data_IF_299625782278
#
_entry.id   IF_299625782278
#
_cell.length_a   1.000
_cell.length_b   1.000
_cell.length_c   1.000
_cell.angle_alpha   90.00
_cell.angle_beta   90.00
_cell.angle_gamma   90.00
#
_symmetry.space_group_name_H-M   'P 1'
#
loop_
_entity.id
_entity.type
_entity.pdbx_description
1 polymer ?
#
# COMPACT_ATOMS: atom_id res chain seq x y z
N UNK A 1 -19.70 -61.84 -3.73
CA UNK A 1 -20.41 -60.88 -3.07
C UNK A 1 -21.01 -61.61 -2.45
N UNK A 2 -21.70 -61.42 -0.86
CA UNK A 2 -22.50 -62.14 -0.18
C UNK A 2 -23.67 -62.79 -0.48
N UNK A 3 -24.40 -62.26 -1.58
CA UNK A 3 -25.52 -62.67 -2.59
C UNK A 3 -24.58 -64.17 -3.59
N UNK A 4 -23.84 -64.46 -3.37
CA UNK A 4 -23.30 -65.30 -4.65
C UNK A 4 -22.69 -66.46 -3.15
N UNK A 5 -22.50 -66.34 -2.19
CA UNK A 5 -22.30 -67.42 -1.36
C UNK A 5 -23.20 -67.94 -0.82
N UNK A 6 -24.58 -67.31 -0.92
CA UNK A 6 -25.66 -67.79 -0.48
C UNK A 6 -26.90 -68.57 -1.43
N UNK A 7 -26.07 -68.26 -2.73
CA UNK A 7 -27.18 -68.88 -3.51
C UNK A 7 -26.76 -69.94 -4.45
N UNK A 8 -24.95 -69.80 -4.43
CA UNK A 8 -24.41 -70.35 -5.50
C UNK A 8 -24.24 -70.29 -7.07
N UNK A 9 -25.20 -69.24 -7.42
CA UNK A 9 -24.58 -68.94 -8.71
C UNK A 9 -23.99 -67.56 -8.92
N UNK A 10 -23.35 -67.27 -9.51
CA UNK A 10 -22.15 -66.28 -10.39
C UNK A 10 -22.93 -65.04 -10.92
N UNK A 11 -23.25 -64.10 -10.39
CA UNK A 11 -24.17 -63.44 -10.99
C UNK A 11 -23.40 -62.18 -11.02
N UNK A 12 -22.93 -62.36 -13.18
CA UNK A 12 -22.50 -60.79 -13.92
C UNK A 12 -23.66 -60.27 -13.82
N UNK A 13 -23.58 -58.45 -13.18
CA UNK A 13 -24.31 -57.94 -13.67
C UNK A 13 -23.67 -56.83 -14.94
N UNK A 14 -23.90 -56.85 -15.81
CA UNK A 14 -23.55 -56.24 -16.76
C UNK A 14 -23.97 -54.30 -16.64
N UNK A 15 -23.34 -53.76 -17.39
CA UNK A 15 -23.98 -52.15 -17.54
C UNK A 15 -25.36 -52.05 -17.84
N UNK A 16 -25.40 -53.31 -19.07
CA UNK A 16 -26.78 -53.31 -19.86
C UNK A 16 -27.72 -53.63 -19.23
N UNK A 17 -27.25 -54.46 -17.76
CA UNK A 17 -28.50 -55.30 -16.96
C UNK A 17 -28.76 -53.75 -16.44
N UNK A 18 -28.19 -52.89 -15.22
CA UNK A 18 -28.86 -51.87 -14.89
C UNK A 18 -29.47 -50.52 -15.56
N UNK A 19 -29.01 -50.17 -16.75
CA UNK A 19 -29.94 -49.43 -17.72
C UNK A 19 -31.04 -50.20 -18.18
N UNK A 20 -31.02 -51.58 -18.25
CA UNK A 20 -32.71 -52.11 -18.49
C UNK A 20 -33.52 -51.41 -17.86
N UNK A 21 -33.24 -51.87 -16.39
CA UNK A 21 -34.29 -51.03 -14.90
C UNK A 21 -34.48 -49.92 -15.08
N UNK A 22 -35.73 -49.18 -15.71
CA UNK A 22 -36.37 -48.17 -15.88
C UNK A 22 -36.03 -47.44 -14.57
N UNK A 23 -36.56 -47.91 -13.49
CA UNK A 23 -36.80 -47.28 -12.01
C UNK A 23 -34.96 -46.98 -11.79
N UNK A 24 -33.79 -47.34 -11.68
CA UNK A 24 -32.76 -47.47 -11.26
C UNK A 24 -31.83 -46.48 -11.85
N UNK A 25 -32.27 -45.79 -13.07
CA UNK A 25 -32.24 -44.52 -13.51
C UNK A 25 -33.51 -43.87 -13.43
N UNK A 26 -33.48 -43.33 -11.53
CA UNK A 26 -34.32 -42.13 -11.38
C UNK A 26 -34.87 -41.14 -12.48
N UNK A 27 -35.58 -40.42 -12.87
CA UNK A 27 -36.38 -39.74 -13.33
C UNK A 27 -35.44 -38.81 -13.29
N UNK A 28 -34.38 -38.10 -14.77
CA UNK A 28 -34.21 -37.10 -14.67
C UNK A 28 -35.23 -36.24 -14.52
N UNK A 29 -35.30 -35.31 -13.51
CA UNK A 29 -36.91 -34.79 -13.56
C UNK A 29 -36.34 -33.41 -13.99
N UNK A 30 -36.60 -33.12 -14.92
CA UNK A 30 -36.59 -32.02 -15.92
C UNK A 30 -37.91 -31.28 -15.02
N UNK A 31 -37.49 -30.85 -13.67
CA UNK A 31 -38.06 -29.93 -13.09
C UNK A 31 -37.77 -28.73 -14.20
N UNK A 32 -39.26 -28.89 -15.53
CA UNK A 32 -39.80 -27.67 -15.79
C UNK A 32 -39.99 -26.79 -14.71
N UNK A 33 -39.27 -25.51 -13.90
CA UNK A 33 -38.77 -24.89 -12.99
C UNK A 33 -40.39 -23.52 -13.85
N UNK A 34 -41.38 -23.55 -13.47
CA UNK A 34 -42.38 -22.27 -14.29
C UNK A 34 -41.26 -21.13 -14.08
N UNK A 35 -41.52 -20.31 -15.64
CA UNK A 35 -40.65 -19.43 -15.90
C UNK A 35 -40.73 -18.27 -14.94
N UNK A 36 -42.12 -18.43 -14.26
CA UNK A 36 -42.29 -17.02 -13.08
C UNK A 36 -41.71 -17.49 -11.33
N UNK A 37 -41.50 -19.27 -11.23
CA UNK A 37 -40.35 -19.39 -9.95
C UNK A 37 -39.02 -19.33 -10.66
N UNK A 38 -38.76 -19.58 -11.45
CA UNK A 38 -37.25 -19.61 -12.23
C UNK A 38 -37.06 -17.52 -12.38
N UNK A 39 -37.52 -16.83 -12.27
CA UNK A 39 -37.15 -15.68 -12.34
C UNK A 39 -37.44 -14.70 -11.22
N UNK A 40 -38.05 -15.12 -10.02
CA UNK A 40 -38.08 -14.83 -8.79
C UNK A 40 -36.47 -15.54 -8.47
N UNK A 41 -36.62 -16.84 -8.28
CA UNK A 41 -35.29 -17.39 -7.96
C UNK A 41 -33.89 -16.72 -8.40
N UNK A 42 -33.90 -16.60 -9.49
CA UNK A 42 -32.62 -15.68 -9.92
C UNK A 42 -32.45 -13.94 -9.77
N UNK A 43 -33.49 -13.66 -9.11
CA UNK A 43 -33.75 -12.05 -8.40
C UNK A 43 -33.08 -12.49 -7.56
N UNK A 44 -33.79 -13.29 -6.60
CA UNK A 44 -33.56 -13.48 -5.36
C UNK A 44 -32.19 -13.88 -4.62
N UNK A 45 -31.83 -14.81 -6.00
CA UNK A 45 -29.97 -15.18 -5.96
C UNK A 45 -29.28 -14.15 -6.29
N UNK A 46 -29.31 -13.01 -7.11
CA UNK A 46 -28.51 -11.82 -7.94
C UNK A 46 -28.92 -10.78 -7.02
N UNK A 47 -29.99 -10.51 -5.66
CA UNK A 47 -29.80 -9.76 -4.92
C UNK A 47 -28.90 -10.29 -3.62
N UNK A 48 -29.20 -11.13 -3.41
CA UNK A 48 -28.11 -12.10 -2.33
C UNK A 48 -26.66 -11.75 -2.87
N UNK A 49 -26.56 -12.10 -3.88
CA UNK A 49 -24.85 -12.03 -4.47
C UNK A 49 -24.74 -10.42 -4.86
N UNK A 50 -25.48 -9.18 -5.23
CA UNK A 50 -25.38 -8.18 -5.31
C UNK A 50 -25.12 -7.34 -3.62
N UNK A 51 -25.78 -7.86 -2.56
CA UNK A 51 -25.50 -7.17 -1.48
C UNK A 51 -24.01 -8.31 -1.00
N UNK A 52 -23.73 -9.44 -0.97
CA UNK A 52 -22.64 -10.07 -1.03
C UNK A 52 -21.23 -8.99 -0.89
N UNK A 53 -21.60 -8.83 -2.78
CA UNK A 53 -20.61 -8.01 -3.08
C UNK A 53 -20.32 -6.58 -3.02
N UNK A 54 -21.38 -5.91 -2.51
CA UNK A 54 -21.38 -4.30 -2.05
C UNK A 54 -20.31 -4.44 -0.63
N UNK A 55 -21.16 -5.46 0.42
CA UNK A 55 -20.73 -5.84 1.52
C UNK A 55 -18.95 -6.31 1.56
N UNK A 56 -18.41 -6.99 0.55
CA UNK A 56 -16.89 -7.48 0.26
C UNK A 56 -15.76 -5.92 -0.01
N UNK A 57 -16.53 -5.44 -0.75
CA UNK A 57 -16.42 -3.88 -1.52
C UNK A 57 -15.87 -3.13 -0.29
N UNK A 58 -16.94 -3.23 0.64
CA UNK A 58 -16.93 -1.96 1.84
C UNK A 58 -15.31 -2.48 2.44
N UNK A 59 -15.80 -3.56 2.85
CA UNK A 59 -14.78 -4.19 4.09
C UNK A 59 -13.11 -4.31 3.27
N UNK A 60 -13.15 -4.68 1.77
CA UNK A 60 -11.76 -4.10 1.31
C UNK A 60 -11.17 -2.83 1.62
N UNK A 61 -12.35 -2.09 0.96
CA UNK A 61 -11.59 -0.18 1.14
C UNK A 61 -11.99 0.05 2.76
N UNK A 62 -11.95 -0.61 3.47
CA UNK A 62 -11.69 -0.01 4.78
C UNK A 62 -10.36 -0.69 5.34
N UNK A 63 -9.99 -1.62 4.87
CA UNK A 63 -9.13 -2.38 5.16
C UNK A 63 -7.60 -1.43 3.96
N UNK A 64 -8.43 -1.23 3.14
CA UNK A 64 -7.42 -0.25 2.28
C UNK A 64 -6.42 0.75 2.63
N UNK A 65 -7.98 1.78 3.06
CA UNK A 65 -7.96 3.03 3.51
C UNK A 65 -6.72 3.11 5.00
N UNK A 66 -7.27 2.00 5.96
CA UNK A 66 -6.86 2.16 7.20
C UNK A 66 -4.71 1.62 6.73
N UNK A 67 -4.72 1.02 6.06
CA UNK A 67 -3.16 0.70 5.33
C UNK A 67 -2.77 2.06 5.02
N UNK A 68 -3.11 2.53 4.42
CA UNK A 68 -2.86 3.70 3.20
C UNK A 68 -2.52 4.75 4.75
N UNK A 69 -3.56 4.94 5.35
CA UNK A 69 -3.25 6.07 6.53
C UNK A 69 -2.49 5.50 7.66
N UNK A 70 -1.77 3.96 8.22
CA UNK A 70 -0.63 3.46 8.59
C UNK A 70 0.68 4.38 7.81
N UNK A 71 1.21 4.05 6.40
CA UNK A 71 1.53 4.35 5.93
C UNK A 71 2.18 6.11 5.80
N UNK A 72 1.13 6.74 5.59
CA UNK A 72 1.53 8.01 5.96
C UNK A 72 1.92 8.59 7.35
N UNK A 73 1.48 7.65 8.25
CA UNK A 73 1.71 8.06 9.32
C UNK A 73 3.52 7.64 9.56
N UNK A 74 3.88 6.50 9.07
CA UNK A 74 5.10 6.27 8.91
C UNK A 74 5.97 7.11 8.00
N UNK A 75 5.09 7.82 6.77
CA UNK A 75 6.09 8.80 6.55
C UNK A 75 6.27 10.02 7.04
N UNK A 76 5.36 10.28 8.25
CA UNK A 76 5.48 11.66 9.01
C UNK A 76 6.41 11.28 9.77
N UNK A 77 6.54 9.89 10.62
CA UNK A 77 7.63 9.77 11.56
C UNK A 77 9.18 9.46 10.91
N UNK A 78 9.25 9.01 9.47
CA UNK A 78 10.39 9.22 9.03
C UNK A 78 11.02 10.88 8.62
N UNK A 79 9.98 11.84 8.39
CA UNK A 79 10.33 12.83 7.91
C UNK A 79 10.72 14.00 9.23
N UNK A 80 10.41 13.76 10.22
CA UNK A 80 10.48 13.68 11.89
C UNK A 80 12.06 13.60 12.14
N UNK A 81 12.56 12.18 12.10
CA UNK A 81 13.26 11.57 11.88
C UNK A 81 14.68 12.26 11.33
N UNK A 82 14.29 12.60 9.94
CA UNK A 82 15.23 13.24 8.72
C UNK A 82 15.43 14.59 9.65
N UNK A 83 14.58 15.50 10.05
CA UNK A 83 14.40 16.34 10.52
C UNK A 83 15.86 16.61 11.56
N UNK A 84 15.49 15.40 12.52
CA UNK A 84 16.41 15.25 13.62
C UNK A 84 17.83 15.26 13.48
N UNK A 85 17.78 14.59 12.31
CA UNK A 85 19.25 14.26 12.08
C UNK A 85 19.94 15.22 11.11
N UNK A 86 19.24 16.49 10.72
CA UNK A 86 19.49 17.37 9.91
C UNK A 86 19.90 18.51 10.93
N UNK A 87 19.45 18.68 11.68
CA UNK A 87 20.11 19.49 13.24
C UNK A 87 20.95 19.50 13.54
N UNK A 88 22.25 18.61 13.14
CA UNK A 88 22.75 17.90 13.53
C UNK A 88 24.51 18.40 12.86
N UNK A 89 24.12 17.83 11.26
CA UNK A 89 24.65 18.65 10.10
C UNK A 89 25.74 19.35 10.22
N UNK A 90 25.18 20.84 10.85
CA UNK A 90 26.37 21.79 10.85
C UNK A 90 27.32 21.94 11.52
N UNK A 91 27.07 21.24 12.50
CA UNK A 91 28.19 20.65 13.80
C UNK A 91 29.08 20.02 13.37
N UNK A 92 28.95 18.72 13.09
CA UNK A 92 29.58 17.45 12.21
C UNK A 92 30.67 17.89 10.80
N UNK A 93 29.89 19.10 10.06
CA UNK A 93 30.90 19.21 9.18
C UNK A 93 31.79 20.78 10.04
N UNK A 94 31.15 21.18 10.44
CA UNK A 94 32.17 22.48 11.44
C UNK A 94 33.47 21.50 12.00
N UNK A 95 33.17 20.28 12.52
CA UNK A 95 34.46 19.69 13.33
C UNK A 95 34.97 18.58 12.32
N UNK A 96 34.39 18.42 11.47
CA UNK A 96 35.43 17.79 9.71
C UNK A 96 36.65 18.92 9.54
N UNK A 97 35.94 20.46 9.53
CA UNK A 97 36.25 21.17 8.71
C UNK A 97 37.59 21.25 9.60
N UNK A 98 37.61 21.67 10.67
CA UNK A 98 38.64 21.62 11.85
C UNK A 98 39.92 20.90 12.08
N UNK A 99 39.28 19.51 11.99
CA UNK A 99 39.98 17.98 11.91
C UNK A 99 41.07 18.33 10.09
N UNK A 100 40.43 18.70 9.40
CA UNK A 100 41.52 18.61 8.13
C UNK A 100 42.14 20.13 8.20
N UNK A 101 41.99 21.21 9.24
CA UNK A 101 42.83 22.30 9.20
C UNK A 101 43.79 22.05 9.92
N UNK A 102 43.27 20.99 10.89
CA UNK A 102 44.59 20.97 12.04
C UNK A 102 45.71 19.54 11.40
N UNK A 103 45.22 19.01 10.46
CA UNK A 103 46.46 18.09 9.74
C UNK A 103 47.13 19.01 8.61
N UNK A 104 46.58 20.03 8.34
CA UNK A 104 47.21 20.65 7.03
C UNK A 104 47.90 21.76 7.82
N UNK A 105 48.05 22.12 9.10
CA UNK A 105 48.94 22.99 10.07
C UNK A 105 48.21 24.51 9.81
N UNK A 106 47.33 24.38 9.29
CA UNK A 106 47.12 25.55 8.49
C UNK A 106 46.59 26.78 9.43
N UNK A 107 46.93 27.96 9.38
CA UNK A 107 46.30 28.81 10.60
C UNK A 107 45.20 29.35 10.52
N UNK A 108 44.21 28.89 11.64
CA UNK A 108 42.95 29.02 11.98
C UNK A 108 42.37 30.83 11.89
N UNK A 109 41.58 30.67 10.26
CA UNK A 109 40.81 32.35 10.77
C UNK A 109 39.35 31.98 11.17
N UNK A 110 38.60 32.22 12.40
CA UNK A 110 37.97 31.99 12.57
C UNK A 110 36.60 32.99 12.00
N UNK A 111 36.75 34.15 11.47
CA UNK A 111 36.01 34.74 10.74
C UNK A 111 35.23 33.77 9.47
N UNK A 112 36.66 33.38 8.84
CA UNK A 112 36.44 32.55 7.02
C UNK A 112 35.61 31.35 7.78
N UNK A 113 36.13 30.44 9.09
CA UNK A 113 35.58 29.19 9.35
C UNK A 113 34.29 29.67 9.91
N UNK A 114 33.78 30.88 10.29
CA UNK A 114 31.95 31.08 10.67
C UNK A 114 31.57 31.06 9.62
N UNK A 115 31.82 31.81 8.60
CA UNK A 115 31.23 32.11 7.22
C UNK A 115 31.15 30.56 6.77
N UNK A 116 31.72 29.93 6.28
CA UNK A 116 32.14 29.10 6.03
C UNK A 116 30.91 27.54 6.42
N UNK A 117 30.55 27.80 7.18
CA UNK A 117 29.68 26.61 8.46
C UNK A 117 28.58 27.67 8.47
N UNK A 118 28.52 28.88 8.43
CA UNK A 118 26.97 29.49 7.70
C UNK A 118 26.35 29.15 6.58
N UNK A 119 27.30 29.30 5.48
CA UNK A 119 26.75 28.97 4.24
C UNK A 119 26.68 27.72 3.94
N UNK A 120 27.44 27.02 4.76
CA UNK A 120 26.72 25.29 4.63
C UNK A 120 25.51 24.99 5.35
N UNK A 121 24.97 25.72 6.22
CA UNK A 121 24.24 25.57 7.41
C UNK A 121 22.76 25.83 6.74
N UNK A 122 22.93 27.34 5.92
CA UNK A 122 22.00 27.46 4.59
C UNK A 122 21.70 26.20 3.37
N UNK A 123 22.82 25.97 3.05
CA UNK A 123 22.51 24.75 2.16
C UNK A 123 22.19 23.51 2.64
N UNK A 124 22.61 22.99 3.97
CA UNK A 124 21.40 21.86 4.41
C UNK A 124 20.62 22.29 5.01
N UNK A 125 20.02 23.53 5.18
CA UNK A 125 18.79 23.53 5.71
C UNK A 125 17.48 22.91 4.56
N UNK A 126 16.46 21.72 5.59
CA UNK A 126 15.49 21.80 4.80
C UNK A 126 13.94 21.48 5.43
N UNK A 127 14.23 22.40 6.57
CA UNK A 127 12.90 22.70 7.42
C UNK A 127 12.27 23.41 6.27
N UNK A 128 12.04 23.75 5.40
CA UNK A 128 11.29 24.36 4.44
C UNK A 128 10.62 23.28 3.21
N UNK A 129 11.06 22.17 3.37
CA UNK A 129 10.57 20.84 2.47
C UNK A 129 10.13 20.25 3.58
N UNK A 130 10.62 19.74 4.72
CA UNK A 130 9.89 19.32 6.14
C UNK A 130 8.64 20.07 6.08
N UNK A 131 8.36 20.87 6.40
CA UNK A 131 7.12 21.63 6.47
C UNK A 131 5.81 21.28 5.15
N UNK A 132 6.60 21.53 4.00
CA UNK A 132 5.86 21.57 2.76
C UNK A 132 5.53 19.68 2.79
N UNK A 133 5.79 19.09 2.95
CA UNK A 133 5.94 17.45 3.21
C UNK A 133 4.83 17.25 4.14
N UNK A 134 5.15 17.33 5.52
CA UNK A 134 4.02 17.28 6.77
C UNK A 134 2.89 18.35 5.93
N UNK A 135 2.38 19.47 5.28
CA UNK A 135 1.45 19.84 4.80
C UNK A 135 0.77 19.05 3.54
N UNK A 136 1.32 18.33 2.66
CA UNK A 136 0.76 17.65 1.59
C UNK A 136 0.59 16.45 2.37
N UNK A 137 1.14 15.85 3.19
CA UNK A 137 0.73 14.44 3.97
C UNK A 137 -0.95 15.08 4.46
N UNK A 138 -1.49 16.01 4.98
CA UNK A 138 -2.27 16.47 5.87
C UNK A 138 -3.25 16.15 4.59
N UNK A 139 -2.84 17.41 3.61
CA UNK A 139 -4.00 17.51 2.40
C UNK A 139 -4.16 15.75 1.64
N UNK A 140 -3.38 14.86 1.69
CA UNK A 140 -3.60 13.39 1.20
C UNK A 140 -4.40 12.85 2.36
N UNK A 141 -4.48 13.18 3.72
CA UNK A 141 -5.20 12.52 4.58
C UNK A 141 -6.77 12.84 4.90
N UNK A 142 -7.13 13.95 4.65
CA UNK A 142 -7.95 15.28 4.17
C UNK A 142 -8.69 14.81 2.66
N UNK A 143 -7.71 14.34 1.65
CA UNK A 143 -8.40 13.55 0.42
C UNK A 143 -9.32 12.52 0.15
N UNK A 144 -8.31 11.35 1.11
CA UNK A 144 -8.66 9.79 1.59
C UNK A 144 -10.23 9.95 2.21
N UNK A 145 -10.64 10.90 2.95
CA UNK A 145 -12.23 11.48 3.60
C UNK A 145 -12.91 11.60 2.76
N UNK A 146 -12.69 12.55 1.39
CA UNK A 146 -13.67 12.58 0.63
C UNK A 146 -13.98 11.52 -0.36
N UNK A 147 -16.04 11.74 -0.44
CA UNK A 147 -16.44 11.00 -1.16
C UNK A 147 -16.09 11.46 -3.05
N UNK A 148 -15.63 12.28 -3.27
CA UNK A 148 -15.28 12.69 -4.71
C UNK A 148 -13.50 13.41 -4.91
N UNK A 149 -13.46 12.79 -6.37
CA UNK A 149 -12.04 13.16 -6.98
C UNK A 149 -11.11 12.65 -6.20
N UNK A 150 -10.97 11.42 -5.64
CA UNK A 150 -9.49 11.18 -4.62
C UNK A 150 -8.40 10.74 -5.85
N UNK A 151 -8.69 10.31 -7.00
CA UNK A 151 -8.10 9.76 -7.96
C UNK A 151 -6.89 11.14 -8.22
N UNK A 152 -7.29 11.84 -9.35
CA UNK A 152 -6.29 13.17 -9.58
C UNK A 152 -5.47 13.71 -8.84
N UNK A 153 -6.58 14.47 -7.32
CA UNK A 153 -5.43 14.73 -6.03
C UNK A 153 -4.68 14.03 -5.92
N UNK A 154 -5.14 13.00 -5.14
CA UNK A 154 -4.10 11.89 -4.96
C UNK A 154 -3.04 11.81 -5.41
N UNK A 155 -2.69 11.60 -6.56
CA UNK A 155 -2.04 10.90 -7.53
C UNK A 155 -1.34 12.92 -7.45
N UNK A 156 -1.61 13.72 -7.71
CA UNK A 156 -0.93 15.41 -7.45
C UNK A 156 -0.20 15.71 -6.02
N UNK A 157 -0.51 14.99 -4.80
CA UNK A 157 -0.10 15.24 -3.47
C UNK A 157 0.92 13.87 -3.88
N UNK A 158 0.91 12.64 -3.96
CA UNK A 158 1.55 11.50 -4.50
C UNK A 158 2.85 12.49 -4.72
N UNK A 159 2.81 13.06 -5.80
CA UNK A 159 4.07 13.90 -6.57
C UNK A 159 4.48 14.62 -5.77
N UNK A 160 3.62 15.56 -5.45
CA UNK A 160 4.65 16.89 -4.35
C UNK A 160 5.25 16.27 -3.06
N UNK A 161 4.92 15.37 -2.78
CA UNK A 161 5.57 14.53 -1.58
C UNK A 161 6.94 13.86 -2.06
N UNK A 162 6.85 12.86 -3.64
CA UNK A 162 7.92 12.53 -4.11
C UNK A 162 9.21 13.91 -4.06
N UNK A 163 8.51 15.06 -4.82
CA UNK A 163 9.47 16.27 -5.12
C UNK A 163 9.93 16.72 -3.98
N UNK A 164 9.27 16.66 -2.90
CA UNK A 164 10.05 17.54 -1.70
C UNK A 164 10.77 16.03 -0.74
N UNK A 165 10.67 15.13 -0.40
CA UNK A 165 11.70 13.87 -0.53
C UNK A 165 12.98 13.94 -1.25
N UNK A 166 13.03 14.27 -2.59
CA UNK A 166 13.96 14.37 -3.30
C UNK A 166 14.87 15.57 -3.07
N UNK A 167 14.04 16.74 -2.84
CA UNK A 167 15.04 17.70 -2.37
C UNK A 167 15.65 17.65 -1.26
N UNK A 168 14.98 16.94 -0.20
CA UNK A 168 15.48 16.82 1.27
C UNK A 168 16.88 15.85 1.02
N UNK A 169 16.54 15.04 0.40
CA UNK A 169 17.98 13.98 -0.10
C UNK A 169 19.09 14.78 -1.17
N UNK A 170 18.65 15.75 -1.86
CA UNK A 170 19.50 16.48 -2.81
C UNK A 170 20.45 17.73 -1.66
N UNK A 171 19.80 18.23 -0.92
CA UNK A 171 20.42 19.05 0.17
C UNK A 171 20.93 18.42 1.28
N UNK A 172 20.69 17.32 1.34
CA UNK A 172 21.75 16.64 2.61
C UNK A 172 22.11 15.58 2.19
N UNK A 173 23.31 15.30 1.95
CA UNK A 173 24.21 13.89 1.41
C UNK A 173 24.86 13.27 2.48
N UNK A 174 23.71 13.21 3.80
CA UNK A 174 24.75 12.15 4.41
C UNK A 174 23.44 10.41 4.30
N UNK A 175 24.19 10.16 4.56
CA UNK A 175 23.91 8.62 4.43
C UNK A 175 22.68 7.84 4.76
N UNK A 176 22.82 8.47 6.13
CA UNK A 176 21.42 7.61 7.24
C UNK A 176 20.07 8.86 6.75
N UNK A 177 20.17 10.15 6.38
CA UNK A 177 19.10 10.24 5.46
C UNK A 177 18.56 10.20 4.79
N UNK A 178 19.75 10.19 3.42
CA UNK A 178 19.33 9.52 1.97
C UNK A 178 18.61 7.92 2.17
N UNK A 179 18.98 6.85 3.13
CA UNK A 179 18.43 5.78 3.58
C UNK A 179 17.12 5.95 4.23
N UNK A 180 16.78 7.08 5.18
CA UNK A 180 15.37 7.20 4.77
C UNK A 180 14.61 7.88 3.89
N UNK A 181 15.46 9.20 3.30
CA UNK A 181 14.54 9.49 1.98
C UNK A 181 13.95 7.74 1.15
N UNK A 182 14.70 6.79 1.00
CA UNK A 182 14.15 5.70 0.26
C UNK A 182 13.49 5.25 0.85
N UNK A 183 13.37 5.06 2.54
CA UNK A 183 12.06 4.38 3.01
C UNK A 183 10.20 5.47 2.75
N UNK A 184 10.89 6.78 3.23
CA UNK A 184 9.68 7.56 2.44
C UNK A 184 9.60 7.19 1.10
N UNK A 185 9.98 7.22 0.09
CA UNK A 185 9.82 6.70 -1.29
C UNK A 185 9.33 5.19 -1.38
N UNK A 186 9.48 4.15 -0.59
CA UNK A 186 8.86 3.08 -0.60
C UNK A 186 7.71 3.18 -0.19
N UNK A 187 7.41 3.87 0.83
CA UNK A 187 5.86 4.40 1.57
C UNK A 187 5.26 4.83 0.57
N UNK A 188 5.52 6.02 -0.70
CA UNK A 188 4.81 6.91 -1.14
C UNK A 188 4.42 5.97 -2.84
N UNK A 189 5.58 5.26 -2.36
CA UNK A 189 4.86 3.89 -3.78
C UNK A 189 3.68 2.79 -4.22
N UNK A 190 3.84 2.24 -2.04
CA UNK A 190 2.79 1.46 -1.78
C UNK A 190 1.49 2.14 -1.98
N UNK A 191 1.52 3.38 -1.38
CA UNK A 191 0.27 4.08 -1.01
C UNK A 191 -0.48 4.49 -2.57
N UNK A 192 0.66 4.83 -3.32
CA UNK A 192 0.26 4.97 -4.85
C UNK A 192 -0.22 3.50 -5.56
N UNK A 193 0.40 2.79 -5.47
CA UNK A 193 -0.34 1.55 -6.10
C UNK A 193 -1.65 1.10 -5.59
N UNK A 194 -1.75 1.30 -4.09
CA UNK A 194 -2.93 1.08 -3.49
C UNK A 194 -4.26 2.04 -3.91
N UNK A 195 -3.68 3.20 -4.06
CA UNK A 195 -4.77 4.39 -4.38
C UNK A 195 -5.38 3.72 -5.79
N UNK A 196 -4.55 3.42 -7.08
CA UNK A 196 -4.62 2.63 -8.62
C UNK A 196 -5.50 1.28 -8.12
N UNK A 197 -5.81 1.00 -7.50
CA UNK A 197 -6.54 -0.70 -7.33
C UNK A 197 -8.12 -0.02 -6.52
N UNK A 198 -7.92 1.12 -5.95
CA UNK A 198 -9.67 1.56 -5.48
C UNK A 198 -10.67 2.08 -7.08
N UNK A 199 -11.17 1.10 -7.36
CA UNK A 199 -12.44 1.49 -8.00
C UNK A 199 -13.25 1.44 -7.94
#
# INVERSE_FOLDING_TARGET
SQFEELTGREVQVSMKDLLSQRDLLGESVDLEIPPELAGKLIWESLELALQALKSMKAREGQAMLEDIQSRLQRCAQLAQKIECNSKHLPQQFQQRLLDHLSELQAKLDAERLHQEVALMAERLDISEEIVRFGTHLQHLQETLQQEREIGKRGDFLLQELNREANTMASKCNETSISHTVVEIKAELEKIREQMQNIE
#
